data_IF_729518295745
#
_entry.id   IF_729518295745
#
_cell.length_a   1.000
_cell.length_b   1.000
_cell.length_c   1.000
_cell.angle_alpha   90.00
_cell.angle_beta   90.00
_cell.angle_gamma   90.00
#
_symmetry.space_group_name_H-M   'P 1'
#
loop_
_entity.id
_entity.type
_entity.pdbx_description
1 polymer ?
#
# COMPACT_ATOMS: atom_id res chain seq x y z
N UNK A 1 16.03 6.39 10.77
CA UNK A 1 15.69 5.62 9.97
C UNK A 1 14.50 5.57 9.68
N UNK A 2 14.87 5.94 8.50
CA UNK A 2 13.34 6.04 7.17
C UNK A 2 13.69 5.08 6.18
N UNK A 3 14.49 3.88 6.01
CA UNK A 3 14.88 2.86 5.18
C UNK A 3 13.61 2.07 5.19
N UNK A 4 13.27 1.17 4.02
CA UNK A 4 12.86 0.28 3.78
C UNK A 4 13.25 -1.17 4.29
N UNK A 5 13.43 -1.49 4.96
CA UNK A 5 14.14 -3.87 5.23
C UNK A 5 14.42 -4.37 4.14
N UNK A 6 14.89 -5.12 4.40
CA UNK A 6 14.61 -6.18 3.05
C UNK A 6 13.85 -6.59 2.92
N UNK A 7 13.36 -6.85 1.36
CA UNK A 7 12.05 -7.36 0.58
C UNK A 7 11.66 -8.49 1.15
N UNK A 8 12.32 -9.45 1.45
CA UNK A 8 12.06 -10.72 2.25
C UNK A 8 11.89 -10.88 3.77
N UNK A 9 12.51 -10.11 4.20
CA UNK A 9 12.19 -9.48 5.66
C UNK A 9 10.87 -8.98 6.09
N UNK A 10 10.87 -8.13 5.37
CA UNK A 10 9.57 -7.16 5.27
C UNK A 10 8.41 -7.97 4.97
N UNK A 11 8.23 -8.54 3.93
CA UNK A 11 7.40 -10.09 3.12
C UNK A 11 6.67 -10.72 4.65
N UNK A 12 7.84 -11.07 5.28
CA UNK A 12 7.89 -12.30 6.23
C UNK A 12 6.91 -11.48 7.49
N UNK A 13 7.48 -10.32 7.83
CA UNK A 13 7.08 -9.29 8.52
C UNK A 13 5.27 -9.17 8.51
N UNK A 14 5.62 -8.71 7.30
CA UNK A 14 3.42 -8.12 6.59
C UNK A 14 2.62 -9.66 7.12
N UNK A 15 3.35 -10.62 6.24
CA UNK A 15 2.68 -11.89 6.30
C UNK A 15 2.23 -12.40 7.97
N UNK A 16 2.82 -12.36 8.86
CA UNK A 16 3.13 -12.71 10.06
C UNK A 16 1.97 -11.56 10.83
N UNK A 17 2.06 -10.47 10.84
CA UNK A 17 0.69 -9.28 10.78
C UNK A 17 -0.46 -9.83 10.36
N UNK A 18 -0.67 -10.22 9.32
CA UNK A 18 -1.72 -10.68 8.78
C UNK A 18 -2.54 -12.07 9.24
N UNK A 19 -1.46 -12.67 9.51
CA UNK A 19 -2.15 -14.08 10.25
C UNK A 19 -2.57 -14.05 11.61
N UNK A 20 -1.79 -12.87 12.57
CA UNK A 20 -1.45 -12.23 14.06
C UNK A 20 -3.36 -11.66 13.80
N UNK A 21 -3.38 -10.94 13.00
CA UNK A 21 -4.42 -9.91 12.89
C UNK A 21 -5.66 -10.98 12.84
N UNK A 22 -6.11 -12.20 11.88
CA UNK A 22 -7.07 -12.65 11.91
C UNK A 22 -6.91 -13.51 13.06
N UNK A 23 -5.87 -14.10 13.74
CA UNK A 23 -6.27 -15.02 14.47
C UNK A 23 -6.55 -14.00 16.21
N UNK A 24 -6.69 -13.15 16.26
CA UNK A 24 -6.70 -12.70 17.47
C UNK A 24 -8.30 -11.86 16.97
N UNK A 25 -8.61 -11.02 15.60
CA UNK A 25 -9.57 -10.55 15.89
C UNK A 25 -9.57 -8.80 16.42
N UNK A 26 -10.52 -8.24 15.76
CA UNK A 26 -10.70 -6.93 17.59
C UNK A 26 -10.23 -6.11 16.40
N UNK A 27 -9.46 -4.70 17.32
CA UNK A 27 -8.88 -3.75 16.15
C UNK A 27 -7.12 -4.00 16.47
N UNK A 28 -6.78 -3.17 15.27
CA UNK A 28 -5.13 -3.25 15.28
C UNK A 28 -4.88 -1.45 15.00
N UNK A 29 -3.99 -1.49 15.65
CA UNK A 29 -3.13 -0.05 16.02
C UNK A 29 -1.69 -0.68 15.02
N UNK A 30 -1.59 0.67 14.02
CA UNK A 30 -0.49 0.66 13.52
C UNK A 30 0.45 1.95 13.73
N UNK A 31 1.34 2.04 14.26
CA UNK A 31 2.14 3.65 14.24
C UNK A 31 3.78 3.33 14.33
N UNK A 32 4.29 4.39 13.99
CA UNK A 32 5.70 4.57 13.92
C UNK A 32 6.11 5.68 14.82
N UNK A 33 7.06 6.59 14.55
CA UNK A 33 7.24 8.13 15.01
C UNK A 33 6.46 9.15 14.09
N UNK A 34 6.79 9.33 13.08
CA UNK A 34 5.58 9.84 12.27
C UNK A 34 3.96 9.64 12.31
N UNK A 35 4.19 8.22 12.07
CA UNK A 35 2.80 7.67 11.75
C UNK A 35 2.59 7.81 10.34
N UNK A 36 3.12 8.33 9.68
CA UNK A 36 2.83 8.74 7.86
C UNK A 36 3.69 7.62 7.00
N UNK A 37 4.85 7.45 7.44
CA UNK A 37 6.19 6.85 6.32
C UNK A 37 5.87 5.34 6.40
N UNK A 38 6.45 4.83 7.96
CA UNK A 38 6.23 3.27 7.60
C UNK A 38 4.86 2.44 8.08
N UNK A 39 4.07 3.74 8.65
CA UNK A 39 2.49 3.21 9.27
C UNK A 39 1.70 3.09 7.82
N UNK A 40 2.07 4.09 6.67
CA UNK A 40 1.42 4.09 5.81
C UNK A 40 1.40 2.85 4.93
N UNK A 41 2.86 2.70 4.74
CA UNK A 41 3.04 1.66 4.27
C UNK A 41 2.90 0.28 4.19
N UNK A 42 2.83 -0.36 5.80
CA UNK A 42 2.27 -1.52 6.67
C UNK A 42 0.53 -1.34 5.80
N UNK A 43 -0.10 -0.09 6.44
CA UNK A 43 -1.28 -0.17 6.50
C UNK A 43 -2.32 0.03 4.82
N UNK A 44 -1.56 0.41 4.04
CA UNK A 44 -2.10 0.09 2.76
C UNK A 44 -1.59 -1.26 2.32
N UNK A 45 -1.03 -1.57 2.73
CA UNK A 45 -0.31 -3.47 2.24
C UNK A 45 -1.34 -4.18 2.84
N UNK A 46 -1.18 -4.66 4.43
CA UNK A 46 -2.11 -4.76 5.09
C UNK A 46 -3.93 -4.73 4.12
N UNK A 47 -4.25 -3.59 4.47
CA UNK A 47 -5.61 -3.30 3.61
C UNK A 47 -6.08 -4.07 2.23
N UNK A 48 -5.13 -3.51 1.42
CA UNK A 48 -5.26 -4.11 0.05
C UNK A 48 -5.45 -6.31 0.16
N UNK A 49 -4.08 -6.58 1.14
CA UNK A 49 -4.30 -7.85 1.43
C UNK A 49 -5.57 -8.59 2.11
N UNK A 50 -5.93 -8.12 2.87
CA UNK A 50 -7.49 -8.03 3.63
C UNK A 50 -8.48 -8.21 2.78
N UNK A 51 -8.49 -7.25 1.86
CA UNK A 51 -9.62 -7.06 0.87
C UNK A 51 -9.63 -8.53 0.07
N UNK A 52 -7.92 -8.91 -0.63
CA UNK A 52 -8.01 -9.92 -1.14
C UNK A 52 -8.49 -11.40 -0.89
N UNK A 53 -8.27 -11.10 0.68
CA UNK A 53 -8.45 -12.82 1.53
C UNK A 53 -9.78 -12.57 2.10
N UNK A 54 -10.48 -11.65 1.91
CA UNK A 54 -12.47 -11.20 2.06
C UNK A 54 -12.69 -12.18 0.66
N UNK A 55 -12.56 -11.08 -0.45
CA UNK A 55 -12.65 -11.72 -1.90
C UNK A 55 -11.56 -12.41 -2.66
N UNK A 56 -12.10 -13.94 -2.38
CA UNK A 56 -11.06 -14.26 -3.50
C UNK A 56 -11.28 -14.22 -4.97
N UNK A 57 -12.21 -14.06 -5.51
CA UNK A 57 -13.04 -13.80 -7.16
C UNK A 57 -11.90 -12.36 -7.21
N UNK A 58 -11.96 -11.01 -6.34
CA UNK A 58 -10.94 -10.32 -6.35
C UNK A 58 -9.87 -10.72 -6.82
N UNK A 59 -9.43 -11.53 -5.96
CA UNK A 59 -8.15 -11.72 -6.08
C UNK A 59 -7.48 -12.62 -7.06
N UNK A 60 -8.32 -13.07 -7.56
CA UNK A 60 -7.88 -13.92 -8.89
C UNK A 60 -8.56 -12.88 -10.17
N UNK A 61 -8.76 -12.50 -10.11
CA UNK A 61 -9.13 -10.87 -10.82
C UNK A 61 -7.95 -10.68 -11.51
N UNK A 62 -7.01 -9.87 -10.01
CA UNK A 62 -6.09 -9.15 -10.19
C UNK A 62 -4.73 -10.08 -10.49
N UNK A 63 -4.87 -11.64 -10.46
CA UNK A 63 -3.85 -12.20 -10.59
C UNK A 63 -4.03 -12.98 -12.52
N UNK A 64 -5.22 -12.92 -12.44
CA UNK A 64 -5.62 -13.19 -14.29
C UNK A 64 -5.29 -11.55 -14.95
N UNK A 65 -5.37 -10.56 -14.50
CA UNK A 65 -5.75 -9.03 -15.29
C UNK A 65 -4.04 -8.26 -15.00
N UNK A 66 -3.33 -8.78 -14.34
CA UNK A 66 -2.12 -8.22 -13.28
C UNK A 66 -1.49 -7.18 -14.63
N UNK A 67 -1.40 -7.91 -15.66
CA UNK A 67 -0.75 -7.32 -17.45
C UNK A 67 -1.66 -6.51 -18.23
N UNK A 68 -2.88 -6.21 -17.95
CA UNK A 68 -3.80 -5.58 -18.42
C UNK A 68 -4.09 -4.36 -17.44
N UNK A 69 -3.62 -2.75 -18.23
CA UNK A 69 -3.98 -2.30 -17.64
C UNK A 69 -3.38 -1.19 -16.17
N UNK A 70 -2.31 -2.05 -15.74
CA UNK A 70 -1.63 -1.46 -14.59
C UNK A 70 -2.91 -1.33 -13.17
N UNK A 71 -3.87 -2.71 -13.28
CA UNK A 71 -4.54 -2.75 -12.29
C UNK A 71 -4.50 -2.77 -10.75
N UNK A 72 -3.23 -3.39 -10.17
CA UNK A 72 -2.41 -3.40 -8.85
C UNK A 72 -2.23 -1.63 -9.00
N UNK A 73 -1.63 -1.29 -9.77
CA UNK A 73 -1.20 0.23 -9.52
C UNK A 73 -1.94 0.99 -9.85
N UNK A 74 -3.44 0.80 -9.85
CA UNK A 74 -4.47 1.83 -10.01
C UNK A 74 -5.27 1.39 -8.34
N UNK A 75 -5.09 0.14 -8.33
CA UNK A 75 -5.74 -0.21 -6.83
C UNK A 75 -4.87 0.51 -5.70
N UNK A 76 -3.62 0.06 -5.67
CA UNK A 76 -2.53 0.97 -4.71
C UNK A 76 -2.21 2.26 -4.42
N UNK A 77 -2.43 2.69 -5.80
CA UNK A 77 -3.55 4.46 -5.41
C UNK A 77 -4.70 4.63 -5.22
N UNK A 78 -5.50 4.39 -5.76
CA UNK A 78 -6.40 4.26 -4.66
C UNK A 78 -6.94 4.03 -3.32
N UNK A 79 -6.26 3.38 -2.82
CA UNK A 79 -6.46 3.13 -1.42
C UNK A 79 -5.25 4.24 -0.56
N UNK A 80 -4.55 4.77 -1.24
CA UNK A 80 -3.16 5.60 -1.05
C UNK A 80 -3.92 6.95 -0.79
N UNK A 81 -4.91 6.73 -1.60
CA UNK A 81 -5.37 8.33 -1.71
C UNK A 81 -6.41 8.57 -0.67
N UNK A 82 -7.36 7.55 -0.75
CA UNK A 82 -8.39 7.12 0.46
C UNK A 82 -7.80 7.79 1.76
N UNK A 83 -6.76 6.72 2.24
CA UNK A 83 -5.64 6.72 3.28
C UNK A 83 -5.54 8.33 3.37
N UNK A 84 -5.00 8.73 2.47
CA UNK A 84 -4.73 10.39 2.54
C UNK A 84 -5.92 11.57 3.33
N UNK A 85 -7.36 10.88 2.72
CA UNK A 85 -8.01 11.49 2.79
C UNK A 85 -8.50 11.33 4.56
N UNK A 86 -8.05 10.44 5.06
CA UNK A 86 -7.97 10.44 6.83
C UNK A 86 -6.69 10.96 7.73
N UNK A 87 -5.45 10.84 7.08
CA UNK A 87 -4.41 11.03 7.07
C UNK A 87 -3.05 11.80 5.86
N UNK A 88 -2.89 12.87 5.67
CA UNK A 88 -2.54 13.67 4.50
C UNK A 88 -0.53 13.17 4.67
N UNK A 89 -0.09 13.08 3.68
CA UNK A 89 1.44 12.66 3.53
C UNK A 89 1.57 11.00 4.28
N UNK A 90 0.04 10.27 3.71
CA UNK A 90 0.72 8.66 4.20
C UNK A 90 1.91 8.04 2.89
N UNK A 91 2.65 7.63 3.18
CA UNK A 91 3.95 7.09 2.27
C UNK A 91 4.81 8.17 1.91
N UNK A 92 5.70 8.74 2.65
CA UNK A 92 6.56 10.18 2.24
C UNK A 92 7.62 9.56 1.09
N UNK A 93 7.94 8.57 0.91
CA UNK A 93 9.06 8.05 -0.07
C UNK A 93 8.70 7.05 -0.67
N UNK A 94 9.53 7.46 -2.22
CA UNK A 94 9.03 6.60 -3.48
C UNK A 94 9.65 5.27 -2.97
N UNK A 95 10.36 5.04 -2.22
CA UNK A 95 11.12 3.50 -1.95
C UNK A 95 9.56 3.03 -0.73
N UNK A 96 9.01 3.64 -0.13
CA UNK A 96 8.04 3.26 0.72
C UNK A 96 6.78 2.83 -0.27
N UNK A 97 6.37 3.61 -1.27
CA UNK A 97 5.58 3.32 -1.97
C UNK A 97 5.41 2.12 -3.02
N UNK A 98 7.40 1.73 -3.71
CA UNK A 98 7.83 0.52 -3.73
C UNK A 98 7.44 -0.25 -3.48
N UNK A 99 8.01 -0.78 -2.21
CA UNK A 99 8.05 -1.58 -1.28
C UNK A 99 6.35 -2.32 -1.25
N UNK A 100 5.27 -1.50 -1.24
CA UNK A 100 3.96 -1.69 -1.33
C UNK A 100 3.66 -2.63 -2.12
N UNK A 101 4.19 -1.97 -3.65
CA UNK A 101 3.71 -2.68 -5.10
C UNK A 101 5.13 -4.37 -4.32
N UNK A 102 6.21 -4.44 -4.01
CA UNK A 102 7.02 -5.25 -4.18
C UNK A 102 6.26 -6.26 -3.82
N UNK A 103 5.17 -6.39 -2.26
CA UNK A 103 5.21 -6.99 -1.47
C UNK A 103 3.83 -7.46 -1.80
N UNK A 104 3.16 -6.66 -2.55
CA UNK A 104 2.01 -7.33 -2.89
C UNK A 104 2.07 -8.14 -4.27
N UNK A 105 3.19 -7.84 -4.97
CA UNK A 105 3.29 -8.72 -6.22
C UNK A 105 3.68 -10.13 -6.02
N UNK A 106 4.70 -10.31 -4.72
CA UNK A 106 4.92 -11.38 -4.01
C UNK A 106 3.54 -11.79 -3.68
N UNK A 107 2.71 -11.39 -2.76
CA UNK A 107 1.72 -12.01 -2.40
C UNK A 107 0.75 -12.39 -3.44
N UNK A 108 0.74 -12.25 -4.58
CA UNK A 108 0.02 -12.56 -5.61
C UNK A 108 0.82 -13.37 -6.76
N UNK A 109 2.20 -13.92 -6.57
CA UNK A 109 2.96 -14.27 -7.03
C UNK A 109 3.29 -13.71 -8.37
N UNK A 110 3.33 -12.38 -8.80
CA UNK A 110 3.73 -11.70 -9.75
C UNK A 110 4.96 -11.58 -10.06
N UNK A 111 5.23 -11.90 -11.29
CA UNK A 111 6.84 -12.18 -11.76
C UNK A 111 6.85 -10.79 -12.88
N UNK A 112 7.19 -9.85 -12.40
CA UNK A 112 7.45 -8.56 -13.70
C UNK A 112 7.76 -7.53 -13.07
N UNK A 113 9.63 -7.42 -13.67
CA UNK A 113 10.74 -6.29 -13.47
C UNK A 113 9.72 -5.10 -14.06
N UNK A 114 8.99 -4.73 -15.23
CA UNK A 114 8.89 -3.47 -15.86
C UNK A 114 8.04 -2.64 -15.61
N UNK A 115 6.88 -3.20 -14.56
CA UNK A 115 5.74 -2.54 -13.93
C UNK A 115 6.62 -1.84 -12.89
N UNK A 116 7.94 -1.41 -12.44
CA UNK A 116 8.37 -1.04 -11.55
C UNK A 116 8.56 0.52 -11.70
N UNK A 117 8.83 0.95 -13.39
CA UNK A 117 9.00 2.54 -13.63
C UNK A 117 7.43 3.06 -13.49
N UNK A 118 6.17 2.25 -14.24
CA UNK A 118 4.98 2.67 -14.33
C UNK A 118 4.36 3.20 -12.75
N UNK A 119 5.32 2.67 -11.91
CA UNK A 119 4.59 2.89 -10.13
C UNK A 119 5.84 4.03 -9.92
N UNK A 120 6.78 4.23 -9.79
CA UNK A 120 7.39 5.36 -9.90
C UNK A 120 6.22 6.67 -10.35
N UNK A 121 6.26 6.42 -11.92
CA UNK A 121 5.28 7.43 -12.15
C UNK A 121 4.12 7.78 -11.91
N UNK A 122 3.65 7.56 -11.08
CA UNK A 122 2.23 6.93 -10.73
C UNK A 122 2.55 7.68 -9.37
N UNK A 123 3.75 7.52 -8.47
CA UNK A 123 3.36 7.80 -7.14
C UNK A 123 4.22 9.31 -6.95
N UNK A 124 4.45 9.76 -8.54
CA UNK A 124 5.15 11.30 -8.62
C UNK A 124 3.96 11.99 -8.75
N UNK A 125 2.76 11.44 -9.83
CA UNK A 125 1.81 11.89 -9.77
C UNK A 125 0.72 12.27 -9.04
N UNK A 126 0.96 11.47 -8.23
CA UNK A 126 -0.13 11.55 -7.11
C UNK A 126 0.02 12.50 -5.81
N UNK A 127 1.27 12.78 -5.46
CA UNK A 127 2.49 13.20 -5.05
C UNK A 127 2.21 15.04 -5.61
N UNK A 128 2.19 14.99 -6.70
CA UNK A 128 1.77 16.69 -7.72
C UNK A 128 0.56 16.51 -7.15
N UNK A 129 -0.44 15.61 -7.44
CA UNK A 129 -1.70 16.26 -7.33
C UNK A 129 -2.37 16.46 -5.68
N UNK A 130 -1.34 16.26 -5.02
CA UNK A 130 -1.59 16.45 -3.36
C UNK A 130 -1.36 17.78 -3.30
N UNK A 131 -0.36 18.17 -3.50
CA UNK A 131 0.62 19.43 -3.86
C UNK A 131 -0.64 20.58 -4.43
N UNK A 132 -1.01 20.17 -5.22
CA UNK A 132 -1.34 20.98 -6.07
C UNK A 132 -2.92 21.41 -5.94
N UNK A 133 -3.37 20.57 -5.02
CA UNK A 133 -5.03 20.30 -4.68
C UNK A 133 -5.09 20.06 -3.07
N UNK A 134 -4.47 21.06 -2.48
CA UNK A 134 -4.56 20.67 -0.47
C UNK A 134 -5.40 20.25 -0.32
N UNK A 135 -6.25 21.27 -0.65
CA UNK A 135 -8.44 20.73 -0.44
C UNK A 135 -8.29 19.96 -0.72
N UNK A 136 -8.19 18.65 -1.54
CA UNK A 136 -8.44 17.07 -1.74
C UNK A 136 -8.38 16.47 -0.13
N UNK A 137 -7.43 17.26 0.53
CA UNK A 137 -6.51 16.87 1.14
C UNK A 137 -6.76 17.47 3.46
N UNK A 138 -8.11 18.22 3.00
CA UNK A 138 -8.10 18.63 4.11
C UNK A 138 -9.36 17.68 5.05
N UNK A 139 -9.51 16.82 5.07
CA UNK A 139 -10.56 16.18 5.58
C UNK A 139 -9.64 15.26 7.18
N UNK A 140 -10.29 16.42 8.03
CA UNK A 140 -10.15 16.25 8.99
C UNK A 140 -10.47 14.96 9.69
N UNK A 141 -9.56 13.87 9.72
CA UNK A 141 -9.70 12.66 10.42
C UNK A 141 -8.80 12.64 12.11
N UNK A 142 -9.63 12.26 12.95
CA UNK A 142 -9.00 12.11 14.51
C UNK A 142 -8.34 10.59 14.27
N UNK A 143 -7.45 9.87 13.50
CA UNK A 143 -7.25 9.30 14.33
C UNK A 143 -7.01 9.31 16.02
#
# INVERSE_FOLDING_TARGET
>A
DQGVPTMEDFYKFIMFCNEDIKKRGGGTVIHCSGGIGRTGTVYVILKIINMFDIDKELKDKYVKDINKDNILANLIREILLESRHHRPQMIERVEQYFAVYQILSKYLKIKDDQEIAVHQAQFKRTNVLARNYPDLLKINVVC
#
